data_IF_122303783151
#
_entry.id   IF_122303783151
#
_cell.length_a   1.000
_cell.length_b   1.000
_cell.length_c   1.000
_cell.angle_alpha   90.00
_cell.angle_beta   90.00
_cell.angle_gamma   90.00
#
_symmetry.space_group_name_H-M   'P 1'
#
loop_
_entity.id
_entity.type
_entity.pdbx_description
1 polymer ?
#
# COMPACT_ATOMS: atom_id res chain seq x y z
N UNK A 1 0.99 29.87 2.48
CA UNK A 1 1.48 28.20 3.35
C UNK A 1 1.82 27.24 2.04
N UNK A 2 2.90 26.59 2.61
CA UNK A 2 3.32 25.54 1.45
C UNK A 2 2.80 23.99 2.00
N UNK A 3 1.55 24.01 1.73
CA UNK A 3 0.85 23.23 2.32
C UNK A 3 1.74 21.60 2.46
N UNK A 4 2.46 21.41 0.59
CA UNK A 4 2.87 20.07 0.35
C UNK A 4 4.48 19.90 1.54
N UNK A 5 5.29 20.88 1.64
CA UNK A 5 5.97 21.13 2.46
C UNK A 5 5.88 20.45 3.65
N UNK A 6 4.62 21.19 4.82
CA UNK A 6 4.11 20.59 6.09
C UNK A 6 3.71 19.23 6.29
N UNK A 7 2.73 18.76 4.86
CA UNK A 7 3.12 17.34 5.05
C UNK A 7 3.64 16.73 5.14
N UNK A 8 4.98 16.70 4.06
CA UNK A 8 6.12 15.99 4.51
C UNK A 8 7.11 15.97 6.01
N UNK A 9 7.03 17.17 6.33
CA UNK A 9 7.66 17.43 7.56
C UNK A 9 6.97 16.77 8.77
N UNK A 10 5.64 16.42 8.46
CA UNK A 10 4.51 16.07 9.79
C UNK A 10 4.94 14.19 9.49
N UNK A 11 5.34 13.99 8.34
CA UNK A 11 5.87 12.05 8.83
C UNK A 11 6.79 12.35 8.93
N UNK A 12 7.86 13.16 8.92
CA UNK A 12 9.31 13.44 9.03
C UNK A 12 9.51 12.92 10.94
N UNK A 13 8.68 14.20 11.28
CA UNK A 13 8.23 14.20 12.69
C UNK A 13 8.17 13.09 13.53
N UNK A 14 7.40 12.09 12.25
CA UNK A 14 6.81 10.34 13.13
C UNK A 14 8.29 9.57 12.86
N UNK A 15 8.68 9.95 11.90
CA UNK A 15 9.88 8.46 11.09
C UNK A 15 11.14 9.11 12.09
N UNK A 16 11.46 10.32 11.96
CA UNK A 16 12.71 10.84 12.56
C UNK A 16 12.77 9.81 14.28
N UNK A 17 12.59 10.22 15.09
CA UNK A 17 12.41 9.77 16.48
C UNK A 17 12.70 8.12 16.31
N UNK A 18 11.75 7.55 15.29
CA UNK A 18 11.61 5.78 15.21
C UNK A 18 13.22 5.58 15.12
N UNK A 19 14.06 6.51 14.08
CA UNK A 19 15.35 6.31 13.18
C UNK A 19 15.94 6.21 14.53
N UNK A 20 15.83 7.25 15.13
CA UNK A 20 16.89 7.96 15.96
C UNK A 20 17.21 6.84 17.28
N UNK A 21 15.70 6.44 17.82
CA UNK A 21 16.23 5.11 18.54
C UNK A 21 16.35 3.93 17.96
N UNK A 22 16.72 3.44 16.55
CA UNK A 22 16.84 2.11 15.84
C UNK A 22 18.31 2.33 15.81
N UNK A 23 19.27 3.81 15.70
CA UNK A 23 20.67 4.01 15.78
C UNK A 23 21.10 3.42 16.67
N UNK A 24 20.49 3.30 18.11
CA UNK A 24 20.41 3.07 18.92
C UNK A 24 20.75 0.91 19.60
N UNK A 25 20.02 0.52 18.41
CA UNK A 25 19.63 -0.85 18.79
C UNK A 25 21.13 -1.71 18.10
N UNK A 26 20.80 -2.54 18.81
CA UNK A 26 21.52 -4.02 18.22
C UNK A 26 21.19 -4.17 16.95
N UNK A 27 20.03 -4.30 16.59
CA UNK A 27 19.35 -4.57 14.72
C UNK A 27 18.46 -3.81 14.70
N UNK A 28 19.25 -2.61 14.13
CA UNK A 28 18.31 -1.36 14.12
C UNK A 28 16.95 -1.54 13.24
N UNK A 29 17.22 -2.78 12.16
CA UNK A 29 16.13 -3.27 11.50
C UNK A 29 14.77 -3.55 11.88
N UNK A 30 15.20 -4.26 12.93
CA UNK A 30 14.19 -5.19 13.87
C UNK A 30 13.68 -4.31 14.44
N UNK A 31 14.29 -3.36 15.30
CA UNK A 31 13.20 -2.09 15.50
C UNK A 31 12.18 -1.37 14.79
N UNK A 32 13.02 -1.37 13.88
CA UNK A 32 12.48 -0.33 13.02
C UNK A 32 11.14 -1.21 12.42
N UNK A 33 11.49 -2.46 11.99
CA UNK A 33 9.91 -3.60 11.38
C UNK A 33 8.86 -3.99 13.06
N UNK A 34 9.61 -3.84 14.38
CA UNK A 34 8.77 -3.58 15.66
C UNK A 34 8.02 -2.88 15.93
N UNK A 35 8.44 -1.36 15.36
CA UNK A 35 7.83 0.32 15.90
C UNK A 35 7.59 1.29 14.92
N UNK A 36 6.44 0.13 13.61
CA UNK A 36 5.77 1.23 12.99
C UNK A 36 6.07 2.13 12.35
N UNK A 37 7.85 1.97 11.94
CA UNK A 37 8.37 2.76 10.99
C UNK A 37 7.71 2.37 9.45
N UNK A 38 7.51 1.73 9.33
CA UNK A 38 6.84 1.25 7.64
C UNK A 38 5.38 2.01 7.26
N UNK A 39 4.25 2.32 8.63
CA UNK A 39 3.48 3.63 7.96
C UNK A 39 3.78 5.40 7.53
N UNK A 40 4.74 5.87 8.55
CA UNK A 40 5.32 6.98 7.94
C UNK A 40 6.40 6.99 6.82
N UNK A 41 6.67 5.62 6.32
CA UNK A 41 7.34 6.11 4.91
C UNK A 41 6.75 5.63 4.21
N UNK A 42 5.88 4.95 4.49
CA UNK A 42 4.38 4.57 3.52
C UNK A 42 3.63 5.89 3.17
N UNK A 43 3.25 7.01 4.26
CA UNK A 43 2.63 8.20 3.67
C UNK A 43 3.83 8.89 3.08
N UNK A 44 4.72 9.20 3.06
CA UNK A 44 5.99 9.81 2.44
C UNK A 44 6.20 9.44 0.92
N UNK A 45 6.15 8.04 1.05
CA UNK A 45 5.91 7.25 -0.77
C UNK A 45 5.17 7.88 -1.10
N UNK A 46 4.24 7.85 -0.36
CA UNK A 46 2.46 8.21 -1.17
C UNK A 46 2.27 9.48 -1.79
N UNK A 47 2.66 10.88 -0.49
CA UNK A 47 3.39 12.28 -0.55
C UNK A 47 4.45 11.97 -2.17
N UNK A 48 5.58 11.45 -1.94
CA UNK A 48 6.75 11.90 -3.11
C UNK A 48 5.62 11.33 -4.63
N UNK A 49 5.20 10.47 -4.35
CA UNK A 49 4.15 9.45 -5.81
C UNK A 49 3.26 10.69 -6.58
N UNK A 50 2.63 11.19 -5.57
CA UNK A 50 1.45 12.25 -5.76
C UNK A 50 2.38 13.37 -6.70
N UNK A 51 3.44 14.01 -5.85
CA UNK A 51 3.89 15.21 -5.95
C UNK A 51 4.76 14.47 -7.59
N UNK A 52 5.62 13.79 -8.05
CA UNK A 52 5.92 13.67 -9.16
C UNK A 52 5.27 13.46 -10.17
N UNK A 53 3.73 13.15 -9.89
CA UNK A 53 3.17 13.63 -10.89
C UNK A 53 1.93 14.26 -11.22
N UNK A 54 2.18 15.74 -9.99
CA UNK A 54 1.66 17.18 -10.00
C UNK A 54 2.61 17.98 -10.26
N UNK A 55 3.70 17.59 -10.12
CA UNK A 55 4.87 18.97 -10.21
C UNK A 55 6.33 18.71 -10.50
N UNK A 56 7.50 18.36 -10.37
CA UNK A 56 8.65 17.87 -10.62
C UNK A 56 8.85 16.49 -10.27
N UNK A 57 8.62 15.69 -11.58
CA UNK A 57 8.61 14.26 -11.60
C UNK A 57 10.13 13.65 -11.39
N UNK A 58 11.10 14.53 -11.79
CA UNK A 58 12.62 13.98 -11.61
C UNK A 58 12.72 14.29 -9.95
N UNK A 59 12.30 15.34 -9.34
CA UNK A 59 12.85 15.81 -8.20
C UNK A 59 12.29 14.65 -7.25
N UNK A 60 10.98 14.63 -7.59
CA UNK A 60 10.24 13.78 -6.42
C UNK A 60 10.11 12.24 -6.67
N UNK A 61 10.35 12.10 -8.06
CA UNK A 61 10.93 10.46 -8.26
C UNK A 61 11.86 10.08 -7.59
N UNK A 62 12.97 10.83 -7.36
CA UNK A 62 14.30 10.24 -6.77
C UNK A 62 13.80 10.45 -5.45
N UNK A 63 13.22 11.12 -4.97
CA UNK A 63 12.91 10.92 -3.07
C UNK A 63 12.01 9.74 -2.87
N UNK A 64 11.35 9.66 -3.95
CA UNK A 64 9.99 8.46 -3.49
C UNK A 64 11.23 7.14 -3.73
N UNK A 65 12.07 6.97 -4.48
CA UNK A 65 13.04 5.66 -4.61
C UNK A 65 13.55 5.25 -2.74
N UNK A 66 14.21 6.34 -2.17
CA UNK A 66 14.40 6.27 -1.14
C UNK A 66 13.65 5.76 -0.09
N UNK A 67 11.96 5.88 0.14
CA UNK A 67 11.13 5.94 0.75
C UNK A 67 10.48 4.38 0.40
N UNK A 68 10.46 4.31 -0.92
CA UNK A 68 10.05 2.79 -1.34
C UNK A 68 10.82 2.09 -1.40
N UNK A 69 12.03 2.31 -1.45
CA UNK A 69 13.42 1.41 -0.90
C UNK A 69 13.37 0.53 0.87
N UNK A 70 12.96 1.20 1.74
CA UNK A 70 12.71 1.31 2.52
C UNK A 70 11.47 0.63 3.01
N UNK A 71 10.26 0.43 2.50
CA UNK A 71 9.34 0.64 2.76
C UNK A 71 8.98 -0.97 2.16
N UNK A 72 9.47 -0.88 0.99
CA UNK A 72 9.45 -2.59 0.39
C UNK A 72 10.25 -3.57 1.35
N UNK A 73 11.48 -2.81 1.54
CA UNK A 73 12.53 -4.03 2.65
C UNK A 73 11.67 -4.59 3.69
N UNK A 74 10.80 -3.62 4.64
CA UNK A 74 10.29 -3.99 5.33
C UNK A 74 8.40 -4.43 5.23
N UNK A 75 8.43 -4.73 3.90
CA UNK A 75 7.28 -5.46 3.44
C UNK A 75 7.74 -6.70 3.55
N UNK A 76 9.22 -6.40 3.00
CA UNK A 76 9.49 -8.49 2.52
C UNK A 76 9.59 -8.76 3.66
N UNK A 77 10.62 -8.45 4.91
CA UNK A 77 10.10 -8.70 6.80
C UNK A 77 9.37 -9.12 6.85
N UNK A 78 8.16 -8.42 6.76
CA UNK A 78 6.41 -8.65 6.84
C UNK A 78 6.16 -9.74 6.92
N UNK A 79 6.27 -9.90 5.48
CA UNK A 79 5.65 -11.26 4.44
C UNK A 79 6.35 -13.01 4.91
N UNK A 80 7.67 -12.66 5.46
CA UNK A 80 7.72 -14.21 5.95
C UNK A 80 7.91 -14.17 7.06
N UNK A 81 7.77 -12.90 7.80
CA UNK A 81 7.25 -13.11 9.65
C UNK A 81 6.02 -13.86 9.65
N UNK A 82 5.25 -12.98 8.95
CA UNK A 82 3.70 -12.97 8.74
C UNK A 82 3.56 -14.90 8.62
N UNK A 83 4.01 -14.79 7.45
CA UNK A 83 3.62 -16.54 6.49
C UNK A 83 4.01 -17.76 8.03
N UNK A 84 5.26 -17.23 8.29
CA UNK A 84 5.59 -17.74 9.34
C UNK A 84 4.77 -18.30 10.83
N UNK A 85 4.63 -17.05 11.18
CA UNK A 85 3.57 -16.93 12.50
C UNK A 85 2.27 -17.86 12.14
N UNK A 86 1.81 -17.45 11.03
CA UNK A 86 -0.11 -18.29 10.49
C UNK A 86 -0.02 -19.75 10.45
N UNK A 87 1.54 -19.94 10.37
CA UNK A 87 1.64 -21.32 9.72
C UNK A 87 2.13 -22.58 11.12
N UNK A 88 2.54 -21.83 11.97
CA UNK A 88 3.17 -22.41 13.13
C UNK A 88 2.57 -23.32 13.85
N UNK A 89 1.19 -23.24 14.19
CA UNK A 89 0.00 -23.75 14.50
C UNK A 89 -0.13 -24.87 13.79
N UNK A 90 -0.22 -24.83 13.05
CA UNK A 90 -0.38 -26.27 11.54
C UNK A 90 0.64 -27.56 11.84
N UNK A 91 -0.08 -28.31 12.77
CA UNK A 91 0.24 -29.74 12.77
C UNK A 91 1.19 -30.03 11.50
N UNK A 92 0.39 -29.94 10.52
CA UNK A 92 0.43 -30.24 9.02
C UNK A 92 1.99 -29.72 8.21
N UNK A 93 2.14 -28.75 8.96
CA UNK A 93 3.26 -28.15 8.52
C UNK A 93 4.85 -28.74 8.75
N UNK A 94 5.36 -29.26 7.98
CA UNK A 94 7.05 -29.40 8.41
C UNK A 94 7.67 -28.43 9.10
N UNK A 95 8.16 -28.67 10.48
CA UNK A 95 9.11 -28.08 10.81
C UNK A 95 10.24 -27.28 9.73
N UNK A 96 10.88 -27.96 8.86
CA UNK A 96 11.86 -27.10 7.97
C UNK A 96 11.15 -26.05 7.32
N UNK A 97 10.04 -26.17 6.74
CA UNK A 97 9.24 -24.88 5.96
C UNK A 97 9.06 -23.74 6.78
N UNK A 98 8.84 -24.01 8.28
CA UNK A 98 8.71 -22.33 9.00
C UNK A 98 10.27 -22.51 9.44
N UNK A 99 11.35 -23.09 9.90
CA UNK A 99 12.66 -22.87 9.71
C UNK A 99 12.72 -22.17 8.57
N UNK A 100 12.85 -22.09 7.23
CA UNK A 100 13.08 -21.99 6.07
C UNK A 100 12.28 -20.23 6.07
N UNK A 101 11.34 -20.07 6.07
CA UNK A 101 10.32 -19.27 6.05
C UNK A 101 11.22 -17.83 7.36
N UNK A 102 11.44 -18.38 8.35
CA UNK A 102 12.26 -17.65 9.66
C UNK A 102 13.33 -17.43 9.27
N UNK A 103 14.32 -17.96 8.21
CA UNK A 103 15.71 -17.52 7.89
C UNK A 103 15.38 -16.67 7.05
N UNK A 104 14.43 -16.90 5.96
CA UNK A 104 14.49 -15.83 5.22
C UNK A 104 14.05 -14.11 6.04
N UNK A 105 12.98 -14.00 6.89
CA UNK A 105 12.68 -13.08 7.92
C UNK A 105 14.05 -12.18 8.33
N UNK A 106 15.02 -13.58 8.40
CA UNK A 106 16.13 -12.79 9.30
C UNK A 106 17.17 -12.39 7.71
N UNK A 107 17.55 -13.18 6.96
CA UNK A 107 17.87 -12.62 5.70
C UNK A 107 17.62 -11.46 5.54
N UNK A 108 16.31 -11.13 5.03
CA UNK A 108 15.55 -9.76 5.10
C UNK A 108 15.86 -8.66 6.07
N UNK A 109 15.86 -9.13 7.43
CA UNK A 109 16.42 -8.04 8.31
C UNK A 109 18.16 -7.61 8.02
N UNK A 110 18.87 -8.38 7.85
CA UNK A 110 20.25 -8.33 7.72
C UNK A 110 20.85 -7.37 6.13
N UNK A 111 19.81 -7.48 5.17
CA UNK A 111 19.51 -6.31 3.88
C UNK A 111 19.39 -5.22 4.34
N UNK A 112 18.46 -5.55 5.10
CA UNK A 112 17.96 -3.75 5.58
C UNK A 112 18.72 -3.11 6.72
N UNK A 113 19.42 -3.85 7.31
CA UNK A 113 20.40 -3.19 8.62
C UNK A 113 21.62 -3.00 7.21
N UNK A 114 21.98 -3.79 6.22
CA UNK A 114 23.36 -2.65 5.51
C UNK A 114 22.25 -1.29 4.85
N UNK A 115 21.68 -1.55 4.50
CA UNK A 115 20.45 -0.50 3.84
C UNK A 115 20.86 0.32 4.61
N UNK A 116 20.49 0.43 5.81
CA UNK A 116 20.12 1.62 6.18
C UNK A 116 21.66 2.02 6.70
N UNK A 117 22.75 1.94 6.72
CA UNK A 117 24.56 2.16 6.63
C UNK A 117 24.29 2.64 5.53
N UNK A 118 24.34 2.29 4.57
CA UNK A 118 24.44 2.57 2.99
C UNK A 118 24.01 3.90 2.65
N UNK A 119 22.67 4.18 3.02
CA UNK A 119 22.27 5.03 2.72
C UNK A 119 21.82 5.74 3.49
N UNK A 120 22.66 6.55 4.74
CA UNK A 120 23.27 7.18 5.06
C UNK A 120 21.51 7.03 6.25
N UNK A 121 20.38 6.48 6.33
CA UNK A 121 19.27 6.68 7.39
C UNK A 121 19.37 7.05 9.26
N UNK A 122 20.79 6.03 9.49
CA UNK A 122 20.90 5.94 10.74
C UNK A 122 22.14 7.22 11.38
N UNK A 123 22.57 7.99 10.24
CA UNK A 123 24.06 8.59 10.38
C UNK A 123 23.88 9.66 11.65
N UNK A 124 24.40 10.02 12.31
CA UNK A 124 24.27 11.33 13.73
C UNK A 124 24.24 12.44 13.20
N UNK A 125 24.88 13.23 11.96
CA UNK A 125 24.34 14.24 11.21
C UNK A 125 24.58 13.85 9.70
N UNK A 126 23.75 14.98 9.21
CA UNK A 126 23.88 14.74 7.63
C UNK A 126 22.93 13.38 7.24
N UNK A 127 22.29 13.15 8.30
CA UNK A 127 21.23 11.51 7.67
C UNK A 127 20.58 12.11 6.46
N UNK A 128 19.58 11.26 6.18
CA UNK A 128 19.06 10.89 4.76
C UNK A 128 17.63 11.53 4.83
N UNK A 129 17.03 12.28 6.05
CA UNK A 129 15.90 12.79 6.09
C UNK A 129 16.41 14.55 6.00
N UNK A 130 17.69 14.50 6.51
CA UNK A 130 18.11 16.09 6.43
C UNK A 130 18.24 15.94 5.24
N UNK A 131 18.83 15.43 4.42
CA UNK A 131 19.46 15.62 2.85
C UNK A 131 17.88 15.67 2.27
N UNK A 132 16.71 15.25 2.25
CA UNK A 132 15.46 15.05 1.86
C UNK A 132 14.86 16.78 2.12
N UNK A 133 14.97 16.51 3.41
CA UNK A 133 14.00 17.95 3.88
C UNK A 133 14.64 19.38 3.35
N UNK A 134 16.39 18.93 3.27
CA UNK A 134 16.82 20.22 2.60
C UNK A 134 16.38 20.36 0.90
N UNK A 135 16.76 19.05 0.19
CA UNK A 135 15.67 19.39 -1.09
C UNK A 135 14.43 19.83 -1.46
N UNK A 136 13.52 19.43 0.21
CA UNK A 136 11.93 20.02 -0.40
C UNK A 136 12.39 21.29 0.03
N UNK A 137 12.77 21.90 1.10
CA UNK A 137 13.03 23.35 0.81
C UNK A 137 13.22 24.47 -0.31
N UNK A 138 14.08 23.60 -0.76
CA UNK A 138 14.32 24.16 -2.26
C UNK A 138 13.40 24.52 -2.93
N UNK A 139 12.41 23.21 -2.82
CA UNK A 139 11.14 23.43 -4.06
C UNK A 139 9.99 24.51 -3.81
N UNK A 140 9.88 25.04 -5.02
CA UNK A 140 8.65 25.85 -5.61
C UNK A 140 7.73 25.32 -5.37
N UNK A 141 6.46 25.70 -4.10
CA UNK A 141 5.66 24.77 -3.91
C UNK A 141 4.28 25.41 -4.12
N UNK A 142 3.41 24.69 -4.94
CA UNK A 142 2.34 24.95 -5.59
C UNK A 142 1.34 25.52 -4.45
N UNK A 143 0.89 26.60 -5.06
CA UNK A 143 -0.56 26.86 -4.40
C UNK A 143 -1.80 26.12 -4.10
N UNK A 144 -2.47 26.75 -2.31
CA UNK A 144 -3.36 25.23 -2.20
C UNK A 144 -4.42 24.38 -3.63
N UNK A 145 -5.46 25.95 -4.34
CA UNK A 145 -5.82 26.03 -5.29
C UNK A 145 -5.49 25.08 -6.42
N UNK A 146 -4.18 25.36 -7.11
CA UNK A 146 -3.35 24.54 -8.07
C UNK A 146 -3.18 23.26 -7.78
N UNK A 147 -2.76 22.87 -6.58
CA UNK A 147 -2.34 21.84 -5.64
C UNK A 147 -3.54 21.01 -6.06
N UNK A 148 -4.89 21.16 -5.31
CA UNK A 148 -6.02 20.43 -5.10
C UNK A 148 -6.67 19.96 -7.21
N UNK A 149 -6.17 21.06 -7.79
CA UNK A 149 -7.11 21.15 -9.12
C UNK A 149 -6.06 19.52 -9.69
N UNK A 150 -4.61 19.97 -9.58
CA UNK A 150 -3.90 19.28 -10.02
C UNK A 150 -3.93 17.69 -9.08
N UNK A 151 -4.86 17.41 -8.13
CA UNK A 151 -4.65 16.15 -7.47
C UNK A 151 -5.63 15.56 -8.15
N UNK A 152 -6.82 16.36 -8.32
CA UNK A 152 -7.98 15.85 -9.18
C UNK A 152 -7.74 15.16 -10.64
N UNK A 153 -6.93 15.72 -11.54
CA UNK A 153 -6.45 15.19 -12.74
C UNK A 153 -5.42 14.04 -12.33
N UNK A 154 -4.31 13.88 -11.72
CA UNK A 154 -3.67 12.73 -11.01
C UNK A 154 -4.69 11.18 -10.61
N UNK A 155 -5.72 11.54 -9.61
CA UNK A 155 -6.87 10.82 -9.29
C UNK A 155 -7.83 10.38 -10.88
N UNK A 156 -7.63 10.98 -11.98
CA UNK A 156 -8.30 10.98 -13.71
C UNK A 156 -7.13 9.62 -13.80
N UNK A 157 -6.17 9.89 -14.32
CA UNK A 157 -4.80 9.72 -14.30
C UNK A 157 -4.53 8.38 -13.84
N UNK A 158 -4.92 8.30 -12.72
CA UNK A 158 -4.28 7.02 -12.01
C UNK A 158 -5.85 6.26 -11.97
N UNK A 159 -6.62 6.44 -12.28
CA UNK A 159 -8.37 5.60 -12.27
C UNK A 159 -8.02 4.97 -13.66
N UNK A 160 -7.72 5.85 -14.77
CA UNK A 160 -7.79 5.38 -15.84
C UNK A 160 -6.70 4.55 -16.21
N UNK A 161 -5.81 4.34 -15.85
CA UNK A 161 -4.50 3.53 -15.87
C UNK A 161 -4.48 2.01 -15.19
N UNK A 162 -5.32 2.65 -14.09
CA UNK A 162 -6.10 1.18 -13.54
C UNK A 162 -7.16 0.05 -14.26
N UNK A 163 -7.90 0.92 -14.72
CA UNK A 163 -9.12 0.38 -15.73
C UNK A 163 -8.71 -0.18 -17.00
N UNK A 164 -7.74 0.59 -17.54
CA UNK A 164 -6.79 -0.27 -18.74
C UNK A 164 -5.82 -1.47 -17.97
N UNK A 165 -5.49 -1.38 -17.18
CA UNK A 165 -4.65 -2.40 -16.74
C UNK A 165 -5.56 -3.60 -16.55
N UNK A 166 -6.73 -3.53 -15.74
CA UNK A 166 -7.68 -4.99 -16.18
C UNK A 166 -8.58 -5.15 -16.77
N UNK A 167 -8.97 -4.35 -18.21
CA UNK A 167 -9.50 -4.25 -19.53
C UNK A 167 -8.05 -5.16 -20.40
N UNK A 168 -7.07 -5.06 -20.68
CA UNK A 168 -5.82 -5.30 -21.12
C UNK A 168 -5.83 -6.88 -20.47
N UNK A 169 -6.14 -7.21 -19.26
CA UNK A 169 -5.82 -8.41 -18.45
C UNK A 169 -7.50 -9.35 -19.20
N UNK A 170 -8.15 -8.42 -19.54
CA UNK A 170 -10.16 -9.48 -19.63
C UNK A 170 -10.43 -9.80 -18.35
N UNK A 171 -9.95 -8.90 -16.71
CA UNK A 171 -10.30 -9.76 -15.81
C UNK A 171 -10.29 -11.20 -16.08
N UNK A 172 -8.85 -11.45 -16.85
CA UNK A 172 -8.53 -13.23 -16.52
C UNK A 172 -7.21 -13.14 -16.17
N UNK A 173 -7.10 -13.23 -14.92
CA UNK A 173 -5.83 -13.38 -14.08
C UNK A 173 -5.16 -14.68 -14.13
N UNK A 174 -3.67 -15.01 -14.78
CA UNK A 174 -2.55 -15.75 -14.30
C UNK A 174 -1.35 -15.74 -13.47
N UNK A 175 -1.24 -14.90 -13.02
CA UNK A 175 -0.41 -14.01 -12.07
C UNK A 175 -0.95 -13.69 -10.82
N UNK A 176 -0.69 -14.42 -9.25
CA UNK A 176 -1.65 -13.74 -7.97
C UNK A 176 -0.57 -12.51 -7.71
N UNK A 177 0.93 -12.31 -8.06
CA UNK A 177 2.05 -11.43 -7.43
C UNK A 177 1.71 -9.93 -8.65
N UNK A 178 1.68 -10.54 -9.65
CA UNK A 178 2.33 -9.87 -10.87
C UNK A 178 0.78 -9.15 -11.23
N UNK A 179 0.06 -9.76 -11.17
CA UNK A 179 -1.56 -9.17 -11.65
C UNK A 179 -2.57 -8.54 -10.47
N UNK A 180 -2.59 -9.54 -9.40
CA UNK A 180 -3.68 -10.13 -8.79
C UNK A 180 -3.49 -8.55 -7.39
N UNK A 181 -2.05 -9.23 -6.70
CA UNK A 181 -1.80 -7.99 -6.13
C UNK A 181 -1.36 -6.51 -6.57
N UNK A 182 -0.54 -6.50 -7.70
CA UNK A 182 -0.38 -4.85 -8.22
C UNK A 182 -1.10 -4.66 -8.51
N UNK A 183 -2.50 -5.01 -9.02
CA UNK A 183 -3.96 -4.36 -9.44
C UNK A 183 -4.36 -3.66 -7.63
N UNK A 184 -4.21 -4.43 -6.53
CA UNK A 184 -4.49 -4.27 -5.58
C UNK A 184 -3.58 -3.12 -5.06
N UNK A 185 -2.22 -3.07 -5.38
CA UNK A 185 -1.39 -2.23 -4.85
C UNK A 185 -1.50 -1.01 -5.56
N UNK A 186 -2.29 -0.49 -7.14
CA UNK A 186 -2.53 0.34 -7.71
C UNK A 186 -4.11 0.75 -7.01
N UNK A 187 -4.69 0.20 -6.78
CA UNK A 187 -6.23 0.11 -6.14
C UNK A 187 -5.86 1.37 -4.50
N UNK A 188 -4.95 0.56 -4.11
CA UNK A 188 -4.66 0.75 -2.24
C UNK A 188 -4.12 2.17 -2.20
N UNK A 189 -3.25 3.00 -3.62
CA UNK A 189 -2.92 4.21 -3.10
C UNK A 189 -4.03 5.29 -3.55
N UNK A 190 -5.32 4.83 -4.45
CA UNK A 190 -6.37 5.93 -3.98
C UNK A 190 -6.87 6.19 -3.13
N UNK A 191 -7.16 5.15 -1.69
CA UNK A 191 -7.32 5.20 -0.77
C UNK A 191 -6.33 5.64 0.71
N UNK A 192 -5.42 5.69 -0.11
CA UNK A 192 -3.66 6.00 0.96
C UNK A 192 -3.71 7.71 0.85
N UNK A 193 -3.88 8.55 -0.25
CA UNK A 193 -3.95 9.55 -0.42
C UNK A 193 -4.81 10.75 0.48
N UNK A 194 -5.93 10.21 0.89
CA UNK A 194 -6.23 11.08 1.42
C UNK A 194 -5.65 10.92 3.15
N UNK A 195 -4.92 10.14 3.31
CA UNK A 195 -4.31 10.00 4.93
C UNK A 195 -3.23 10.94 4.75
N UNK A 196 -2.48 10.75 3.57
CA UNK A 196 -0.97 11.43 3.52
C UNK A 196 -0.77 13.00 3.01
N UNK A 197 -2.32 13.31 2.63
CA UNK A 197 -2.63 15.09 2.45
C UNK A 197 -2.89 15.53 3.36
N UNK A 198 -3.17 15.00 4.24
CA UNK A 198 -3.77 15.30 5.70
C UNK A 198 -4.66 16.50 5.52
N UNK A 199 -6.19 16.18 5.08
CA UNK A 199 -7.10 16.85 4.77
C UNK A 199 -7.79 17.62 3.45
N UNK A 200 -6.51 17.34 2.67
CA UNK A 200 -6.55 18.26 1.22
C UNK A 200 -7.84 17.23 0.59
N UNK A 201 -8.04 16.03 0.77
CA UNK A 201 -8.83 15.05 0.25
C UNK A 201 -9.99 14.96 1.31
N UNK A 202 -11.35 15.11 0.84
CA UNK A 202 -12.09 14.99 1.76
C UNK A 202 -13.29 14.25 1.14
N UNK A 203 -14.28 13.42 2.12
CA UNK A 203 -15.60 12.95 1.45
C UNK A 203 -16.64 13.64 0.87
N UNK A 204 -17.57 13.30 0.04
CA UNK A 204 -18.86 14.13 -0.10
C UNK A 204 -19.96 13.24 -0.08
N UNK A 205 -21.29 13.38 0.07
CA UNK A 205 -22.22 12.67 0.00
C UNK A 205 -22.69 13.42 -1.47
N UNK A 206 -23.12 12.19 -2.25
CA UNK A 206 -24.47 12.46 -3.20
C UNK A 206 -26.31 11.98 -2.23
N UNK A 207 -26.96 12.77 -2.93
CA UNK A 207 -28.50 12.66 -2.46
C UNK A 207 -28.82 11.11 -2.28
N UNK A 208 -28.82 11.44 -3.55
CA UNK A 208 -29.34 9.58 -3.73
C UNK A 208 -28.43 8.86 -4.63
N UNK A 209 -27.61 7.93 -3.84
CA UNK A 209 -26.55 7.66 -4.37
C UNK A 209 -27.07 5.81 -5.14
N UNK A 210 -26.41 5.07 -6.33
CA UNK A 210 -26.51 4.39 -6.81
C UNK A 210 -26.67 2.98 -6.13
N UNK A 211 -28.07 2.45 -6.11
CA UNK A 211 -28.78 1.12 -5.42
C UNK A 211 -27.63 -0.07 -5.41
N UNK A 212 -26.77 0.03 -6.89
CA UNK A 212 -26.02 -1.25 -6.86
C UNK A 212 -24.40 -1.25 -5.50
N UNK A 213 -24.41 -0.17 -5.16
CA UNK A 213 -23.17 -0.02 -4.32
C UNK A 213 -23.76 -0.20 -2.58
N UNK A 214 -25.01 -0.39 -2.18
CA UNK A 214 -25.17 -1.15 -0.96
C UNK A 214 -24.50 -2.16 -0.82
N UNK A 215 -24.08 -3.32 -2.09
CA UNK A 215 -23.18 -4.44 -1.30
C UNK A 215 -22.02 -4.09 -0.93
N UNK A 216 -21.60 -3.46 -1.92
CA UNK A 216 -20.08 -3.06 -0.99
C UNK A 216 -20.04 -1.78 0.39
N UNK A 217 -21.03 -1.27 1.02
CA UNK A 217 -21.04 -0.81 2.35
C UNK A 217 -21.33 -1.61 3.50
N UNK A 218 -20.36 -2.72 3.58
CA UNK A 218 -20.84 -3.60 4.58
C UNK A 218 -20.09 -2.96 5.94
N UNK A 219 -20.81 -3.63 7.27
CA UNK A 219 -20.04 -3.03 8.47
C UNK A 219 -18.64 -2.75 8.57
N UNK A 220 -18.09 -3.84 8.20
CA UNK A 220 -16.48 -3.93 8.02
C UNK A 220 -16.04 -2.61 7.57
N UNK A 221 -16.53 -2.30 6.25
CA UNK A 221 -16.73 -1.40 5.46
C UNK A 221 -16.33 -0.06 5.94
N UNK A 222 -17.37 0.39 6.41
CA UNK A 222 -18.31 1.95 6.57
C UNK A 222 -17.48 2.11 8.26
N UNK A 223 -17.32 0.65 9.01
CA UNK A 223 -16.28 1.48 10.74
C UNK A 223 -14.91 1.21 10.42
N UNK A 224 -14.14 0.59 9.02
CA UNK A 224 -12.98 0.79 8.50
C UNK A 224 -12.47 1.86 9.38
N UNK A 225 -11.21 1.98 10.29
CA UNK A 225 -10.34 2.81 10.40
C UNK A 225 -9.93 3.75 9.44
N UNK A 226 -9.48 2.73 8.15
CA UNK A 226 -8.77 3.51 7.28
C UNK A 226 -10.13 4.47 6.27
N UNK A 227 -11.04 4.09 6.37
CA UNK A 227 -12.30 4.94 6.04
C UNK A 227 -12.96 6.10 6.70
N UNK A 228 -11.96 6.54 8.08
CA UNK A 228 -11.97 7.99 8.56
C UNK A 228 -11.09 8.98 7.52
N UNK A 229 -11.12 9.76 6.96
CA UNK A 229 -10.82 10.65 6.53
C UNK A 229 -9.93 12.13 7.48
N UNK A 230 -8.61 12.34 7.54
CA UNK A 230 -7.91 13.18 8.35
C UNK A 230 -8.91 14.29 8.40
N UNK A 231 -8.76 15.50 9.72
CA UNK A 231 -9.27 16.61 9.85
C UNK A 231 -8.66 17.76 8.68
N UNK A 232 -9.45 18.53 8.16
CA UNK A 232 -9.24 19.33 7.19
C UNK A 232 -8.06 20.51 8.20
N UNK A 233 -7.73 20.54 9.08
CA UNK A 233 -6.84 21.15 9.66
C UNK A 233 -7.13 22.51 9.17
N UNK A 234 -6.24 23.64 8.44
CA UNK A 234 -6.24 24.51 7.90
C UNK A 234 -6.50 24.20 6.04
N UNK A 235 -6.94 24.03 5.85
CA UNK A 235 -7.34 23.43 4.39
C UNK A 235 -8.42 24.36 4.34
N UNK A 236 -8.22 25.30 2.69
CA UNK A 236 -9.55 25.76 2.15
C UNK A 236 -9.80 25.32 0.85
N UNK A 237 -9.32 24.56 0.22
CA UNK A 237 -9.48 23.99 -1.01
C UNK A 237 -9.25 22.41 -0.42
N UNK A 238 -10.35 21.68 -1.21
CA UNK A 238 -10.61 19.82 -1.31
C UNK A 238 -10.92 19.57 -3.06
N UNK A 239 -10.15 18.29 -2.47
CA UNK A 239 -10.79 17.14 -3.61
C UNK A 239 -11.74 16.45 -2.57
N UNK A 240 -12.88 16.50 -3.36
CA UNK A 240 -13.82 15.56 -2.99
C UNK A 240 -13.79 14.06 -3.66
N UNK A 241 -13.50 13.07 -3.05
CA UNK A 241 -14.54 11.79 -3.27
C UNK A 241 -15.77 11.10 -3.00
N UNK A 242 -16.70 10.65 -3.74
CA UNK A 242 -17.65 10.47 -3.29
C UNK A 242 -17.87 8.94 -2.16
N UNK A 243 -17.93 9.35 -1.31
CA UNK A 243 -18.44 8.65 -0.01
C UNK A 243 -18.98 7.04 -0.51
N UNK A 244 -19.74 6.56 -0.85
CA UNK A 244 -20.14 4.87 -1.33
C UNK A 244 -19.08 4.74 -2.63
N UNK A 245 -18.62 5.55 -3.23
CA UNK A 245 -17.72 4.95 -4.59
C UNK A 245 -16.12 4.77 -3.56
N UNK A 246 -15.99 5.64 -3.16
CA UNK A 246 -14.70 5.92 -1.79
C UNK A 246 -15.37 4.13 -0.98
N UNK A 247 -16.13 4.12 -0.50
CA UNK A 247 -16.53 2.56 0.52
C UNK A 247 -16.66 1.08 -0.84
N UNK A 248 -17.12 1.61 -1.96
CA UNK A 248 -16.71 0.45 -2.93
C UNK A 248 -15.02 0.00 -3.12
N UNK A 249 -14.23 1.09 -3.32
CA UNK A 249 -12.99 1.15 -3.52
C UNK A 249 -12.69 0.13 -2.08
N UNK A 250 -12.57 0.75 -0.95
CA UNK A 250 -11.87 0.41 0.40
C UNK A 250 -12.36 -1.09 0.28
N UNK A 251 -13.93 -1.58 -0.33
CA UNK A 251 -14.31 -3.08 -0.40
C UNK A 251 -13.46 -3.97 -1.34
N UNK A 252 -12.88 -3.42 -2.20
CA UNK A 252 -12.88 -3.70 -3.40
C UNK A 252 -11.15 -4.30 -3.44
N UNK A 253 -10.40 -3.44 -2.30
CA UNK A 253 -8.53 -3.46 -1.38
C UNK A 253 -8.54 -4.78 -0.25
N UNK A 254 -10.04 -4.79 0.47
CA UNK A 254 -10.22 -6.03 0.98
C UNK A 254 -10.49 -7.13 0.33
N UNK A 255 -11.25 -7.09 -0.72
CA UNK A 255 -11.57 -8.78 -0.88
C UNK A 255 -10.27 -8.98 -2.20
N UNK A 256 -9.53 -8.38 -2.61
CA UNK A 256 -8.20 -8.87 -3.08
C UNK A 256 -7.10 -9.03 -2.15
N UNK A 257 -7.26 -8.32 -0.95
CA UNK A 257 -6.78 -8.42 0.12
C UNK A 257 -6.57 -10.08 0.47
N UNK A 258 -7.82 -10.51 0.55
CA UNK A 258 -7.91 -11.90 0.73
C UNK A 258 -7.01 -12.69 0.28
N UNK A 259 -7.76 -12.49 -1.25
CA UNK A 259 -7.68 -13.54 -2.25
C UNK A 259 -6.25 -13.55 -2.52
N UNK A 260 -5.08 -12.54 -2.71
CA UNK A 260 -3.80 -12.34 -2.35
C UNK A 260 -3.11 -12.88 -1.44
N UNK A 261 -3.41 -13.07 -0.14
CA UNK A 261 -3.05 -13.10 1.16
C UNK A 261 -3.47 -14.93 1.28
N UNK A 262 -4.50 -15.48 0.77
CA UNK A 262 -4.27 -17.03 0.26
C UNK A 262 -3.55 -17.72 -0.48
N UNK A 263 -3.38 -16.67 -1.82
CA UNK A 263 -2.47 -17.11 -2.72
C UNK A 263 -1.15 -16.81 -2.54
N UNK A 264 -0.60 -16.34 -1.49
CA UNK A 264 1.06 -15.94 -1.28
C UNK A 264 1.08 -16.88 -0.18
N UNK A 265 0.25 -17.66 0.40
CA UNK A 265 0.27 -18.76 1.56
C UNK A 265 1.00 -20.13 0.55
N UNK A 266 -0.06 -20.16 -0.69
CA UNK A 266 0.61 -20.99 -1.22
C UNK A 266 1.93 -21.50 -2.02
N UNK A 267 2.66 -20.09 -2.16
CA UNK A 267 3.70 -19.67 -3.22
C UNK A 267 5.11 -19.89 -1.91
N UNK A 268 4.62 -19.21 -0.57
CA UNK A 268 5.56 -18.84 0.47
C UNK A 268 6.10 -20.90 1.08
N UNK A 269 4.85 -21.47 1.13
CA UNK A 269 5.45 -23.11 0.89
C UNK A 269 5.53 -24.08 0.38
N UNK A 270 4.91 -23.85 -1.38
CA UNK A 270 5.68 -24.11 -2.84
C UNK A 270 7.15 -24.16 -2.54
N UNK A 271 7.69 -22.71 -2.69
CA UNK A 271 8.92 -21.85 -2.10
C UNK A 271 9.80 -22.76 -1.16
N UNK A 272 9.70 -22.99 0.00
CA UNK A 272 10.09 -23.72 0.99
C UNK A 272 10.20 -25.04 0.81
N UNK A 273 9.26 -25.68 0.12
CA UNK A 273 9.39 -27.34 -0.29
C UNK A 273 10.45 -27.76 -1.51
N UNK A 274 10.65 -26.62 -2.16
CA UNK A 274 11.48 -26.69 -3.59
C UNK A 274 12.67 -26.54 -2.57
N UNK A 275 12.49 -25.72 -2.22
CA UNK A 275 14.28 -25.16 -1.65
C UNK A 275 14.99 -26.18 -0.53
N UNK A 276 13.81 -26.88 0.60
CA UNK A 276 14.04 -27.66 1.39
C UNK A 276 14.52 -29.54 1.40
N UNK A 277 13.92 -29.58 0.16
CA UNK A 277 13.43 -30.86 -0.19
C UNK A 277 13.94 -30.99 -1.73
N UNK A 278 14.66 -30.22 -2.08
CA UNK A 278 14.93 -30.78 -3.78
C UNK A 278 14.00 -31.41 -4.91
N UNK A 279 12.88 -30.76 -4.53
CA UNK A 279 12.12 -31.75 -5.29
C UNK A 279 11.31 -30.68 -6.77
N UNK A 280 10.87 -31.43 -7.48
CA UNK A 280 10.56 -30.14 -8.65
C UNK A 280 8.91 -29.72 -8.58
N UNK A 281 8.59 -28.24 -9.28
CA UNK A 281 7.72 -27.59 -9.25
C UNK A 281 6.19 -28.09 -9.14
N UNK A 282 5.68 -29.31 -9.78
CA UNK A 282 4.63 -29.77 -9.93
C UNK A 282 4.64 -30.41 -8.59
N UNK A 283 5.67 -31.69 -8.02
CA UNK A 283 5.43 -32.03 -6.59
C UNK A 283 5.48 -31.28 -5.41
N UNK A 284 6.22 -29.97 -6.09
CA UNK A 284 6.33 -29.20 -4.85
C UNK A 284 4.43 -28.78 -3.94
N UNK A 285 4.35 -28.24 -5.37
CA UNK A 285 2.26 -27.53 -5.34
C UNK A 285 1.48 -29.18 -4.99
N UNK A 286 1.70 -30.03 -5.20
CA UNK A 286 1.33 -31.40 -4.73
C UNK A 286 1.33 -31.40 -3.39
N UNK A 287 2.37 -30.93 -3.16
CA UNK A 287 2.79 -31.22 -1.44
C UNK A 287 2.49 -30.30 -0.57
N UNK A 288 2.10 -28.90 -1.69
CA UNK A 288 1.84 -27.92 -0.70
C UNK A 288 0.36 -28.28 -0.54
N UNK A 289 -0.64 -28.54 -1.57
CA UNK A 289 -1.88 -28.42 -1.11
C UNK A 289 -2.42 -29.44 -0.12
N UNK A 290 -1.59 -30.94 0.16
CA UNK A 290 -1.41 -31.69 0.73
C UNK A 290 -1.70 -30.89 2.16
N UNK A 291 -0.30 -30.39 2.24
CA UNK A 291 -0.05 -30.36 3.44
C UNK A 291 -0.92 -28.58 4.89
N UNK A 292 -1.50 -27.99 3.12
CA UNK A 292 -2.29 -26.78 3.66
C UNK A 292 -4.03 -27.66 3.90
N UNK A 293 -4.18 -28.45 3.40
CA UNK A 293 -5.47 -28.94 3.62
C UNK A 293 -6.46 -29.06 2.28
N UNK A 294 -7.52 -29.55 2.89
CA UNK A 294 -9.10 -29.67 1.72
C UNK A 294 -9.61 -28.60 1.60
N UNK A 295 -9.46 -27.36 2.69
CA UNK A 295 -10.23 -25.69 2.59
C UNK A 295 -9.42 -24.86 1.73
N UNK A 296 -7.74 -25.28 1.76
CA UNK A 296 -7.32 -24.50 0.59
C UNK A 296 -8.04 -24.39 -0.23
N UNK A 297 -8.14 -23.74 -1.31
CA UNK A 297 -8.82 -22.94 -2.64
C UNK A 297 -7.24 -23.22 -3.27
N UNK A 298 -7.35 -23.50 -4.64
CA UNK A 298 -6.60 -23.89 -5.48
C UNK A 298 -6.18 -22.54 -5.78
N UNK A 299 -4.70 -22.18 -6.31
CA UNK A 299 -4.32 -20.92 -6.74
C UNK A 299 -5.11 -20.35 -7.86
N UNK A 300 -5.23 -21.23 -8.98
CA UNK A 300 -6.39 -21.02 -10.18
C UNK A 300 -7.72 -20.63 -10.12
N UNK A 301 -8.40 -21.26 -8.70
CA UNK A 301 -9.31 -20.52 -8.71
C UNK A 301 -9.57 -19.17 -7.79
N UNK A 302 -8.25 -19.13 -6.70
CA UNK A 302 -8.47 -17.58 -6.52
C UNK A 302 -7.93 -16.68 -7.82
N UNK A 303 -7.50 -17.09 -8.31
CA UNK A 303 -7.21 -16.15 -9.52
C UNK A 303 -8.31 -16.10 -10.67
N UNK A 304 -9.49 -17.17 -10.93
CA UNK A 304 -10.79 -17.10 -11.19
C UNK A 304 -11.66 -15.78 -10.65
N UNK A 305 -11.71 -16.34 -9.24
CA UNK A 305 -12.16 -15.91 -8.17
C UNK A 305 -12.49 -13.99 -8.22
N UNK A 306 -10.68 -13.67 -8.30
CA UNK A 306 -10.33 -12.50 -8.39
C UNK A 306 -10.80 -11.29 -9.61
N UNK A 307 -10.96 -11.93 -10.91
CA UNK A 307 -10.94 -11.90 -12.29
C UNK A 307 -13.02 -11.56 -12.51
N UNK A 308 -13.62 -12.67 -11.79
CA UNK A 308 -14.97 -12.46 -11.47
C UNK A 308 -15.37 -11.16 -10.55
N UNK A 309 -14.97 -11.25 -9.49
CA UNK A 309 -14.99 -9.61 -8.64
C UNK A 309 -14.49 -8.41 -9.54
N UNK A 310 -13.76 -8.39 -9.65
CA UNK A 310 -12.92 -7.35 -10.67
C UNK A 310 -13.56 -7.18 -11.91
N UNK A 311 -14.36 -8.26 -12.32
CA UNK A 311 -14.94 -7.75 -13.71
C UNK A 311 -16.18 -6.81 -13.64
N UNK A 312 -17.18 -7.56 -12.40
CA UNK A 312 -18.14 -6.91 -11.74
C UNK A 312 -18.29 -5.30 -11.37
N UNK A 313 -17.07 -5.28 -10.48
CA UNK A 313 -16.83 -3.74 -10.08
C UNK A 313 -16.39 -2.57 -11.19
N UNK A 314 -15.85 -3.27 -12.22
CA UNK A 314 -15.34 -2.17 -12.87
C UNK A 314 -16.48 -1.83 -13.91
N UNK A 315 -17.07 -3.06 -14.69
CA UNK A 315 -18.43 -2.84 -15.40
C UNK A 315 -19.24 -1.79 -14.45
N UNK A 316 -19.41 -1.90 -13.34
CA UNK A 316 -20.00 -0.90 -12.57
C UNK A 316 -19.39 0.35 -12.31
N UNK A 317 -18.41 0.81 -13.14
CA UNK A 317 -17.84 1.97 -13.28
C UNK A 317 -17.87 2.84 -11.94
N UNK A 318 -17.02 2.04 -10.87
CA UNK A 318 -17.39 1.96 -9.38
C UNK A 318 -15.67 3.26 -9.36
N UNK A 319 -15.01 3.11 -9.99
CA UNK A 319 -13.64 4.22 -9.75
C UNK A 319 -13.67 5.66 -10.35
N UNK A 320 -14.04 4.96 -11.66
CA UNK A 320 -14.63 6.77 -12.64
C UNK A 320 -15.74 7.55 -12.03
N UNK A 321 -16.31 6.90 -10.86
CA UNK A 321 -17.60 7.96 -10.34
C UNK A 321 -16.79 8.52 -9.08
N UNK A 322 -15.63 7.71 -8.45
CA UNK A 322 -14.57 8.17 -7.64
C UNK A 322 -14.99 9.54 -7.40
N UNK A 323 -13.84 10.97 -8.05
CA UNK A 323 -13.79 11.52 -7.99
C UNK A 323 -15.12 12.83 -8.41
N UNK A 324 -15.90 13.40 -7.45
CA UNK A 324 -16.67 14.43 -7.08
C UNK A 324 -16.17 15.73 -7.99
N UNK A 325 -14.97 16.07 -7.76
CA UNK A 325 -14.29 17.24 -8.15
C UNK A 325 -13.92 18.44 -7.41
N UNK A 326 -13.79 19.39 -7.90
CA UNK A 326 -12.82 20.05 -6.26
C UNK A 326 -13.89 21.56 -5.82
N UNK A 327 -13.30 21.73 -4.62
CA UNK A 327 -14.30 22.72 -3.88
C UNK A 327 -13.55 23.76 -3.08
N UNK A 328 -14.05 25.00 -3.31
CA UNK A 328 -13.15 26.12 -2.20
C UNK A 328 -14.33 25.93 -0.94
N UNK A 329 -13.77 25.75 0.34
CA UNK A 329 -14.85 26.26 1.32
C UNK A 329 -15.22 27.59 1.26
N UNK A 330 -16.35 27.15 0.86
CA UNK A 330 -17.28 28.89 0.82
C UNK A 330 -17.89 28.42 2.51
N UNK A 331 -18.24 29.90 2.99
CA UNK A 331 -18.20 29.76 4.45
C UNK A 331 -19.50 29.72 4.44
N UNK A 332 -20.10 28.36 4.45
CA UNK A 332 -21.71 27.99 5.09
C UNK A 332 -21.47 26.96 6.16
N UNK A 333 -21.06 27.44 7.41
CA UNK A 333 -21.90 27.01 8.53
C UNK A 333 -21.53 28.51 9.49
#
# INVERSE_FOLDING_TARGET
MKPGLSRFNYFFDQLQPILTTASKQKNPALWLYRNNARTPLFMLEALAKMYAGLHNRKKFSKIKAHFKLLEDSLGAIDYYDMVARDLVNNKKIPARVITYLQAQSREKLQSLNEILVDNDWLAPTDNRIRKIQKKLSEVNWLDESDEVKLMAEFYGESIYGIVEFTEGANYQFANMEAEVHELRRKLRWLSIYPQAVRGAIQLGKTKVPPKHLSKYCTKEITNSPFNKMPDRAEARYFLLLEQKYFYALSWMIAELGKLKDNGLHIIAVKEALEQTTNVTDEDAYKKTYQILGKEQSGLQQLLDKAGTVCKTYFKEQNLEHLVMGTNPLNDQH
#
